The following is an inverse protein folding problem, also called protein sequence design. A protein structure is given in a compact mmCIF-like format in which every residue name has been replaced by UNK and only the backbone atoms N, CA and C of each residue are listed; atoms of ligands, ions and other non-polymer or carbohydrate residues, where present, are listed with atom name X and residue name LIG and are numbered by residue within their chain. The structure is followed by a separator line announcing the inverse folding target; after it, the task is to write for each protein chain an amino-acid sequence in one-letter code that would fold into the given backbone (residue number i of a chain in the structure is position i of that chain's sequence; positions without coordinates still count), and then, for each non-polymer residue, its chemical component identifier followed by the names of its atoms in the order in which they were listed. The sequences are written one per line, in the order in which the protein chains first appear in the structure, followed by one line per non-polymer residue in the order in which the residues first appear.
data_IF_835225153484
#
_entry.id   IF_835225153484
#
_cell.length_a   1.000
_cell.length_b   1.000
_cell.length_c   1.000
_cell.angle_alpha   90.00
_cell.angle_beta   90.00
_cell.angle_gamma   90.00
#
_symmetry.space_group_name_H-M   'P 1'
#
loop_
_entity.id
_entity.type
_entity.pdbx_description
1 polymer ?
#
# COMPACT_ATOMS: atom_id res chain seq x y z
N UNK A 1 2.70 -16.79 -0.41
CA UNK A 1 2.61 -15.37 -1.30
C UNK A 1 3.76 -14.58 -0.86
N UNK A 2 4.78 -13.45 -1.37
CA UNK A 2 5.53 -12.80 -0.83
C UNK A 2 4.51 -11.05 -0.02
N UNK A 3 3.57 -11.66 -0.43
CA UNK A 3 2.43 -10.62 0.70
C UNK A 3 2.85 -10.49 2.09
N UNK A 4 2.84 -11.95 2.79
CA UNK A 4 3.31 -11.84 3.90
C UNK A 4 3.66 -11.33 4.51
N UNK A 5 4.33 -10.56 3.90
CA UNK A 5 5.25 -9.52 4.25
C UNK A 5 4.18 -7.82 5.15
N UNK A 6 3.26 -7.78 4.37
CA UNK A 6 2.33 -7.01 4.80
C UNK A 6 1.52 -7.28 5.99
N UNK A 7 2.06 -8.57 6.91
CA UNK A 7 1.55 -8.49 7.97
C UNK A 7 2.11 -7.68 9.35
N UNK A 8 3.70 -7.23 8.55
CA UNK A 8 4.42 -6.48 9.50
C UNK A 8 4.30 -5.35 10.17
N UNK A 9 3.14 -4.27 10.05
CA UNK A 9 3.19 -3.08 10.21
C UNK A 9 1.32 -3.74 10.93
N UNK A 10 0.26 -4.24 10.84
CA UNK A 10 -0.54 -4.33 11.38
C UNK A 10 -0.23 -5.28 12.74
N UNK A 11 0.49 -6.42 12.93
CA UNK A 11 0.87 -7.10 13.92
C UNK A 11 1.56 -6.33 14.87
N UNK A 12 2.57 -5.47 14.72
CA UNK A 12 2.85 -4.76 15.35
C UNK A 12 2.50 -4.23 16.86
N UNK A 13 1.25 -3.56 16.58
CA UNK A 13 0.25 -3.41 17.27
C UNK A 13 -0.37 -4.54 18.80
N UNK A 14 -0.24 -5.85 17.87
CA UNK A 14 -1.02 -6.66 18.65
C UNK A 14 0.26 -7.79 19.56
N UNK A 15 1.26 -7.80 18.93
CA UNK A 15 2.09 -8.53 19.61
C UNK A 15 3.74 -7.80 20.03
N UNK A 16 3.96 -8.03 20.83
CA UNK A 16 5.58 -7.42 20.96
C UNK A 16 6.81 -8.15 20.39
N UNK A 17 6.39 -9.63 20.51
CA UNK A 17 7.22 -10.70 19.64
C UNK A 17 6.35 -11.77 18.55
N UNK A 18 6.85 -11.84 17.64
CA UNK A 18 5.92 -12.45 16.28
C UNK A 18 6.97 -13.18 15.84
N UNK A 19 6.51 -14.51 14.37
CA UNK A 19 7.42 -14.46 13.44
C UNK A 19 6.43 -14.64 12.37
N UNK A 20 6.83 -14.45 10.95
CA UNK A 20 6.26 -14.85 9.78
C UNK A 20 6.84 -15.13 8.83
N UNK A 21 6.73 -16.32 7.95
CA UNK A 21 7.48 -17.29 7.33
C UNK A 21 8.51 -16.17 6.37
N UNK A 22 9.28 -16.96 5.77
CA UNK A 22 10.23 -16.28 4.75
C UNK A 22 9.32 -15.77 3.71
N UNK A 23 8.87 -14.45 2.83
CA UNK A 23 8.76 -14.41 1.74
C UNK A 23 10.12 -14.73 0.47
N UNK A 24 9.38 -16.25 0.16
CA UNK A 24 10.67 -16.74 -0.70
C UNK A 24 11.55 -15.57 -1.88
N UNK A 25 12.19 -16.20 -2.84
CA UNK A 25 13.03 -15.33 -3.83
C UNK A 25 11.74 -15.65 -5.21
N UNK A 26 11.34 -14.57 -5.73
CA UNK A 26 10.64 -14.10 -6.76
C UNK A 26 11.15 -13.97 -8.03
N UNK A 27 11.29 -14.54 -8.69
CA UNK A 27 11.72 -15.11 -10.35
C UNK A 27 11.30 -13.52 -10.86
N UNK A 28 11.36 -12.51 -10.61
CA UNK A 28 10.98 -11.21 -11.09
C UNK A 28 11.90 -10.31 -10.83
N UNK A 29 12.89 -10.64 -10.72
CA UNK A 29 14.27 -9.54 -10.01
C UNK A 29 14.40 -9.75 -8.93
N UNK A 30 15.33 -9.09 -8.43
CA UNK A 30 15.86 -8.64 -6.74
C UNK A 30 14.93 -7.80 -5.90
N UNK A 31 13.54 -8.03 -5.89
CA UNK A 31 12.98 -7.71 -4.84
C UNK A 31 13.05 -7.66 -3.10
N UNK A 32 13.76 -6.75 -2.31
CA UNK A 32 14.19 -6.73 -1.24
C UNK A 32 13.05 -6.54 -0.44
N UNK A 33 13.04 -7.44 0.77
CA UNK A 33 12.45 -6.46 1.94
C UNK A 33 13.06 -5.77 2.43
N UNK A 34 14.11 -5.29 2.57
CA UNK A 34 14.55 -4.14 3.27
C UNK A 34 13.72 -2.88 2.99
N UNK A 35 13.16 -1.79 2.40
CA UNK A 35 12.36 -1.32 2.17
C UNK A 35 11.15 -1.07 3.10
N UNK A 36 10.90 -1.93 3.10
CA UNK A 36 9.46 -2.25 4.55
C UNK A 36 10.44 -2.69 5.99
N UNK A 37 11.26 -3.10 6.37
CA UNK A 37 12.29 -2.87 7.44
C UNK A 37 12.57 -2.02 7.88
N UNK A 38 13.13 -1.18 6.70
CA UNK A 38 13.44 0.59 6.55
C UNK A 38 12.68 1.33 7.61
N UNK A 39 11.03 1.15 7.34
CA UNK A 39 10.33 1.90 7.93
C UNK A 39 10.40 1.53 8.86
N UNK A 40 9.91 0.38 9.17
CA UNK A 40 9.20 -0.32 10.17
C UNK A 40 10.03 -0.20 11.57
N UNK A 41 11.50 -0.62 11.25
CA UNK A 41 12.04 -0.01 12.47
C UNK A 41 11.96 1.61 12.71
N UNK A 42 11.16 2.35 12.38
CA UNK A 42 10.78 3.74 13.15
C UNK A 42 9.74 3.42 13.40
N UNK A 43 9.24 2.64 13.55
CA UNK A 43 8.10 2.02 14.29
C UNK A 43 8.64 1.61 16.07
N UNK A 44 10.18 1.24 15.85
CA UNK A 44 10.51 0.39 16.70
C UNK A 44 10.60 -1.55 16.49
N UNK A 45 10.27 -1.72 15.10
CA UNK A 45 10.48 -2.84 14.79
C UNK A 45 11.64 -3.40 14.65
N UNK A 46 12.30 -4.53 15.37
CA UNK A 46 13.47 -4.89 15.68
C UNK A 46 13.56 -7.04 13.94
N UNK A 47 13.81 -6.92 13.06
CA UNK A 47 13.46 -8.09 12.33
C UNK A 47 15.28 -8.93 12.13
N UNK A 48 15.10 -9.96 12.87
CA UNK A 48 16.23 -10.77 12.12
C UNK A 48 15.70 -11.89 11.40
N UNK A 49 16.29 -11.98 10.55
CA UNK A 49 16.36 -12.88 9.52
C UNK A 49 16.86 -14.71 10.26
N UNK A 50 16.33 -15.65 10.32
CA UNK A 50 16.50 -16.85 10.63
C UNK A 50 16.39 -17.77 9.37
N UNK A 51 16.33 -19.55 9.31
CA UNK A 51 16.76 -20.26 8.60
C UNK A 51 14.27 -20.32 8.41
N UNK A 52 13.85 -19.50 7.43
CA UNK A 52 12.59 -19.94 7.09
C UNK A 52 11.71 -18.79 7.90
N UNK A 53 12.14 -17.95 8.46
CA UNK A 53 11.40 -17.04 9.54
C UNK A 53 12.06 -15.57 9.65
N UNK A 54 11.10 -14.61 9.35
CA UNK A 54 11.64 -13.56 10.31
C UNK A 54 11.03 -13.45 11.57
N UNK A 55 11.84 -13.69 12.48
CA UNK A 55 11.71 -12.81 13.81
C UNK A 55 11.68 -11.55 14.28
N UNK A 56 10.32 -11.07 14.44
CA UNK A 56 10.16 -9.78 14.22
C UNK A 56 9.97 -9.31 16.08
N UNK A 57 10.57 -8.64 16.70
CA UNK A 57 10.47 -7.86 18.20
C UNK A 57 10.15 -6.28 17.43
N UNK A 58 9.27 -6.18 18.82
CA UNK A 58 8.26 -4.66 18.66
C UNK A 58 9.06 -3.67 19.98
N UNK A 59 9.76 -2.78 19.69
CA UNK A 59 10.27 -2.05 20.84
C UNK A 59 9.34 -0.71 20.66
N UNK A 60 9.17 0.53 21.93
CA UNK A 60 8.94 1.73 21.95
C UNK A 60 8.17 2.21 20.65
N UNK A 61 6.53 2.39 20.97
CA UNK A 61 5.52 2.77 20.22
C UNK A 61 5.35 4.15 20.43
N UNK A 62 5.59 4.75 21.25
CA UNK A 62 5.20 6.32 21.80
C UNK A 62 6.03 6.90 21.51
N UNK A 63 5.67 8.17 20.03
CA UNK A 63 6.57 9.20 19.37
C UNK A 63 5.78 10.27 19.29
N UNK A 64 5.56 11.52 19.86
CA UNK A 64 4.63 12.44 19.27
C UNK A 64 4.41 12.54 18.12
N UNK A 65 5.36 12.87 17.40
CA UNK A 65 5.72 12.69 16.07
C UNK A 65 7.39 12.39 15.11
N UNK A 66 6.74 11.51 14.19
CA UNK A 66 7.70 10.92 13.42
C UNK A 66 7.73 11.57 11.71
N UNK A 67 8.76 11.45 11.68
CA UNK A 67 9.24 11.62 9.86
C UNK A 67 9.84 10.49 9.29
N UNK A 68 9.44 10.40 7.85
CA UNK A 68 10.12 8.79 7.90
C UNK A 68 9.98 9.37 6.36
N UNK A 69 11.41 8.78 5.45
CA UNK A 69 11.25 8.92 4.18
C UNK A 69 11.70 7.80 3.58
N UNK A 70 10.92 7.57 2.54
CA UNK A 70 10.86 6.03 1.98
C UNK A 70 11.96 6.49 0.33
N UNK A 71 13.14 5.60 1.23
CA UNK A 71 14.12 5.86 -0.09
C UNK A 71 13.88 4.81 -1.33
N UNK A 72 12.97 3.83 -1.25
CA UNK A 72 12.53 3.02 -2.04
C UNK A 72 10.93 3.37 -2.48
N UNK A 73 10.05 4.33 -3.84
CA UNK A 73 9.13 4.33 -3.60
C UNK A 73 8.02 3.36 -3.59
N UNK A 74 8.08 2.16 -3.13
CA UNK A 74 6.99 1.07 -3.33
C UNK A 74 5.78 1.23 -3.20
N UNK A 75 4.45 0.76 -3.40
CA UNK A 75 2.94 0.68 -3.18
C UNK A 75 2.82 0.06 -2.04
N UNK A 76 3.40 -1.22 -1.62
CA UNK A 76 3.61 -2.28 -0.75
C UNK A 76 4.09 -1.82 0.51
N UNK A 77 5.53 -1.08 0.40
CA UNK A 77 6.24 -0.25 1.59
C UNK A 77 5.43 0.59 2.07
N UNK A 78 4.64 1.57 1.20
CA UNK A 78 3.73 2.78 1.48
C UNK A 78 2.53 2.08 2.38
N UNK A 79 1.94 0.77 2.19
CA UNK A 79 1.04 0.40 2.59
C UNK A 79 0.80 -0.29 3.56
N UNK A 80 2.68 -0.94 3.96
CA UNK A 80 2.88 -1.14 5.37
C UNK A 80 2.90 -0.47 6.61
N UNK A 81 4.05 0.99 5.94
CA UNK A 81 3.96 2.36 6.73
C UNK A 81 2.21 2.99 7.30
N UNK A 82 1.69 2.94 6.35
CA UNK A 82 0.36 3.16 6.99
C UNK A 82 -0.32 2.67 7.79
N UNK A 83 -0.35 1.36 7.63
CA UNK A 83 -0.65 0.25 8.38
C UNK A 83 -0.11 0.48 9.95
N UNK A 84 0.95 0.52 10.14
CA UNK A 84 1.75 0.73 11.34
C UNK A 84 1.48 2.15 11.06
N UNK A 85 1.37 3.18 11.17
CA UNK A 85 0.74 4.10 11.43
C UNK A 85 -0.62 4.48 11.68
N UNK A 86 -0.98 3.93 11.68
CA UNK A 86 -2.52 4.00 11.94
C UNK A 86 -3.15 3.26 13.64
N UNK A 87 -2.54 2.70 14.16
CA UNK A 87 -2.17 1.82 15.26
C UNK A 87 -1.10 2.42 16.17
N UNK A 88 -0.86 3.42 15.57
CA UNK A 88 0.43 4.08 16.77
C UNK A 88 0.33 5.66 17.21
N UNK A 89 -0.55 5.64 18.11
CA UNK A 89 -0.41 6.86 18.53
C UNK A 89 0.23 8.34 18.24
N UNK A 90 -0.22 9.35 17.74
CA UNK A 90 0.93 10.56 17.58
C UNK A 90 0.38 10.82 15.73
N UNK A 91 1.69 11.22 15.28
CA UNK A 91 1.71 11.86 14.09
C UNK A 91 2.31 11.26 13.20
N UNK A 92 2.41 10.96 11.87
CA UNK A 92 3.67 9.84 11.41
C UNK A 92 3.53 10.93 9.93
N UNK A 93 4.71 11.50 9.50
CA UNK A 93 4.75 12.11 8.00
C UNK A 93 5.42 11.25 7.20
N UNK A 94 5.29 10.49 6.35
CA UNK A 94 5.68 9.49 5.14
C UNK A 94 6.03 11.01 4.00
N UNK A 95 7.34 10.36 3.35
CA UNK A 95 7.57 11.30 2.24
C UNK A 95 8.10 10.32 1.40
N UNK A 96 7.52 10.85 -0.09
CA UNK A 96 8.09 9.79 -1.11
C UNK A 96 7.03 8.81 -1.20
N UNK A 97 5.95 8.63 -0.20
CA UNK A 97 4.92 7.80 -0.41
C UNK A 97 4.41 7.48 -1.99
N UNK A 98 3.66 6.43 -2.48
CA UNK A 98 3.30 6.22 -3.43
C UNK A 98 2.37 6.49 -3.33
N UNK A 99 1.41 7.11 -4.67
CA UNK A 99 0.70 7.82 -5.19
C UNK A 99 -0.56 6.73 -5.81
N UNK A 100 0.02 5.31 -6.05
CA UNK A 100 -1.16 4.96 -6.71
C UNK A 100 -2.20 4.13 -5.85
N UNK A 101 -3.53 3.93 -6.71
CA UNK A 101 -4.95 3.63 -6.40
C UNK A 101 -4.87 2.75 -5.18
N UNK A 102 -4.14 1.41 -4.94
CA UNK A 102 -4.41 0.80 -3.94
C UNK A 102 -4.02 1.09 -2.43
N UNK A 103 -3.27 2.38 -2.94
CA UNK A 103 -2.45 3.01 -1.59
C UNK A 103 -3.57 3.75 -1.34
N UNK A 104 -3.80 4.45 -1.95
CA UNK A 104 -5.28 5.55 -1.87
C UNK A 104 -6.17 5.03 -1.25
N UNK A 105 -6.51 4.10 -1.81
CA UNK A 105 -7.97 2.90 -1.48
C UNK A 105 -7.38 2.65 0.06
N UNK A 106 -6.45 2.19 0.29
CA UNK A 106 -6.07 1.84 2.07
C UNK A 106 -6.17 2.72 2.72
N UNK A 107 -5.46 4.52 2.33
CA UNK A 107 -5.93 5.90 2.83
C UNK A 107 -7.57 5.98 3.16
N UNK A 108 -8.56 5.67 2.17
CA UNK A 108 -9.80 5.85 2.72
C UNK A 108 -10.52 4.86 3.53
N UNK A 109 -9.75 3.69 3.32
CA UNK A 109 -10.25 2.30 4.02
C UNK A 109 -9.99 2.73 5.69
N UNK A 110 -8.61 3.41 6.13
CA UNK A 110 -8.21 3.43 7.09
C UNK A 110 -9.22 5.16 8.31
N UNK A 111 -9.19 6.12 7.11
CA UNK A 111 -9.89 7.11 7.57
C UNK A 111 -11.62 6.80 7.68
N UNK A 112 -12.11 5.60 7.07
CA UNK A 112 -13.16 5.36 7.69
C UNK A 112 -12.96 4.31 9.27
N UNK A 113 -11.93 4.00 9.75
CA UNK A 113 -11.54 3.34 10.54
C UNK A 113 -10.90 4.18 11.56
N UNK A 114 -11.26 5.78 11.68
CA UNK A 114 -11.11 6.64 12.49
C UNK A 114 -9.56 7.16 12.25
N UNK A 115 -8.83 7.25 11.01
CA UNK A 115 -6.92 7.61 10.98
C UNK A 115 -7.58 8.78 10.48
N UNK A 116 -6.74 9.78 11.00
CA UNK A 116 -6.45 11.24 10.12
C UNK A 116 -6.11 11.04 9.16
N UNK A 117 -5.91 11.06 7.93
CA UNK A 117 -4.40 11.07 7.04
C UNK A 117 -5.04 12.43 5.61
N UNK A 118 -3.50 13.17 5.84
CA UNK A 118 -3.96 14.31 4.68
C UNK A 118 -2.60 13.95 3.48
N UNK A 119 -2.79 14.32 2.78
CA UNK A 119 -2.46 14.30 1.41
C UNK A 119 -2.22 12.81 0.11
N UNK A 120 -3.45 12.41 0.42
CA UNK A 120 -3.92 11.42 -0.31
C UNK A 120 -3.66 11.66 -1.80
N UNK A 121 -3.08 10.55 -2.33
CA UNK A 121 -2.83 11.43 -3.90
C UNK A 121 -1.93 11.76 -4.28
N UNK A 122 -0.80 11.87 -2.91
CA UNK A 122 0.82 13.15 -3.25
C UNK A 122 1.37 12.16 -3.04
N UNK A 123 3.01 12.49 -3.30
CA UNK A 123 3.54 11.71 -2.44
C UNK A 123 4.64 12.05 -0.82
N UNK A 124 3.38 12.81 -0.30
CA UNK A 124 3.46 13.31 1.29
C UNK A 124 2.37 13.21 1.62
N UNK A 125 2.72 11.59 2.68
CA UNK A 125 0.98 11.83 3.65
C UNK A 125 1.56 11.98 5.05
N UNK A 126 0.52 12.77 5.36
CA UNK A 126 -0.05 13.09 7.38
C UNK A 126 -0.61 12.17 7.29
N UNK A 127 -0.23 11.68 9.17
CA UNK A 127 -1.01 10.81 9.51
C UNK A 127 -1.07 10.53 10.66
N UNK A 128 -2.23 10.86 11.37
CA UNK A 128 -2.62 10.51 12.55
C UNK A 128 -2.87 9.39 13.09
N UNK A 129 -2.44 8.73 13.90
CA UNK A 129 -2.66 7.02 14.49
C UNK A 129 -3.94 7.22 15.60
N UNK A 130 -4.70 6.23 15.75
CA UNK A 130 -5.71 6.02 16.92
C UNK A 130 -4.73 5.39 17.70
N UNK A 131 -5.17 5.38 19.01
CA UNK A 131 -5.05 4.57 19.99
C UNK A 131 -5.77 2.77 19.58
N UNK A 132 -6.54 2.71 19.24
CA UNK A 132 -7.64 1.85 19.22
C UNK A 132 -8.58 1.97 17.74
N UNK A 133 -8.80 0.66 17.38
CA UNK A 133 -9.85 0.65 16.33
C UNK A 133 -10.87 -0.59 16.89
N UNK A 134 -11.69 0.57 16.70
CA UNK A 134 -13.40 -0.63 17.57
C UNK A 134 -14.56 0.19 16.58
N UNK A 135 -14.43 -0.53 15.53
CA UNK A 135 -15.47 0.24 14.57
C UNK A 135 -15.92 -0.65 13.52
N UNK A 136 -16.88 -0.90 13.23
CA UNK A 136 -17.15 -2.04 11.95
C UNK A 136 -17.55 -0.60 10.77
N UNK A 137 -17.17 -1.09 9.49
CA UNK A 137 -16.95 -0.27 8.56
C UNK A 137 -17.70 -1.57 7.43
N UNK A 138 -18.10 -1.45 6.26
CA UNK A 138 -18.71 -1.71 5.03
C UNK A 138 -18.06 -1.03 3.91
N UNK A 139 -16.59 -1.65 3.82
CA UNK A 139 -15.67 -1.50 2.67
C UNK A 139 -15.50 -2.03 1.31
N UNK A 140 -15.83 -1.59 0.02
CA UNK A 140 -15.47 -2.05 -1.27
C UNK A 140 -14.12 -1.59 -1.78
N UNK A 141 -12.97 -2.43 -1.86
CA UNK A 141 -11.67 -2.06 -2.48
C UNK A 141 -12.29 -1.44 -3.68
N UNK A 142 -11.55 -0.79 -4.01
CA UNK A 142 -11.44 0.11 -5.64
C UNK A 142 -10.92 -0.87 -6.86
N UNK A 143 -11.40 -0.51 -8.05
CA UNK A 143 -11.70 -1.19 -9.14
C UNK A 143 -10.28 -1.82 -8.96
N UNK A 144 -9.77 -2.73 -10.56
CA UNK A 144 -8.62 -2.49 -10.87
C UNK A 144 -8.11 -2.01 -12.18
N UNK A 145 -7.52 -0.93 -12.23
CA UNK A 145 -7.43 -0.72 -13.98
C UNK A 145 -6.52 -1.90 -14.58
N UNK A 146 -5.88 -2.61 -13.97
CA UNK A 146 -4.75 -3.56 -14.66
C UNK A 146 -5.69 -4.47 -15.45
N UNK A 147 -7.11 -4.98 -14.63
CA UNK A 147 -8.18 -5.41 -15.41
C UNK A 147 -8.80 -4.79 -16.44
N UNK A 148 -8.96 -3.77 -16.45
CA UNK A 148 -10.15 -3.14 -17.26
C UNK A 148 -8.97 -2.84 -18.07
N UNK A 149 -7.63 -2.75 -18.27
CA UNK A 149 -6.96 -2.47 -19.27
C UNK A 149 -6.59 -3.99 -20.03
N UNK A 150 -6.76 -4.58 -19.75
CA UNK A 150 -6.95 -6.14 -19.91
C UNK A 150 -7.71 -6.59 -20.80
N UNK A 151 -9.04 -5.89 -20.26
CA UNK A 151 -10.18 -6.16 -21.43
C UNK A 151 -10.54 -4.96 -22.52
N UNK A 152 -10.00 -3.79 -22.31
CA UNK A 152 -9.75 -2.76 -23.13
C UNK A 152 -8.51 -3.23 -24.09
N UNK A 153 -7.79 -4.08 -24.39
CA UNK A 153 -6.95 -4.35 -24.74
C UNK A 153 -7.27 -5.82 -25.61
N UNK A 154 -8.44 -6.37 -25.17
CA UNK A 154 -8.67 -7.56 -25.83
C UNK A 154 -9.88 -7.00 -27.05
N UNK A 155 -10.60 -5.92 -26.60
CA UNK A 155 -11.63 -5.46 -27.67
C UNK A 155 -11.02 -4.64 -28.94
N UNK A 156 -9.69 -3.99 -28.46
CA UNK A 156 -8.56 -3.19 -29.25
C UNK A 156 -8.39 -4.11 -30.23
N UNK A 157 -7.82 -5.11 -29.98
CA UNK A 157 -7.29 -6.32 -30.71
C UNK A 157 -8.09 -7.19 -31.59
N UNK A 158 -9.40 -7.35 -30.73
CA UNK A 158 -10.39 -8.27 -31.95
C UNK A 158 -11.11 -7.10 -32.46
N UNK A 159 -11.01 -5.94 -32.65
CA UNK A 159 -12.06 -4.81 -33.40
C UNK A 159 -13.67 -4.98 -32.95
N UNK A 160 -13.52 -5.59 -30.86
CA UNK A 160 -15.09 -5.43 -30.87
C UNK A 160 -15.27 -3.89 -30.25
N UNK A 161 -16.77 -3.81 -29.86
CA UNK A 161 -16.75 -2.87 -28.86
C UNK A 161 -17.42 -3.44 -27.61
N UNK A 162 -16.93 -2.87 -26.59
CA UNK A 162 -17.02 -3.30 -24.93
C UNK A 162 -17.51 -1.74 -24.05
N UNK A 163 -17.98 -2.17 -23.32
CA UNK A 163 -18.51 -1.61 -22.14
C UNK A 163 -18.02 -1.68 -21.05
N UNK A 164 -16.95 -0.98 -20.52
CA UNK A 164 -16.30 -1.21 -19.24
C UNK A 164 -17.38 -0.48 -17.63
N UNK A 165 -17.96 -1.63 -17.02
CA UNK A 165 -18.55 -0.57 -16.31
C UNK A 165 -17.33 -0.53 -14.85
N UNK A 166 -17.56 1.46 -13.99
CA UNK A 166 -16.83 0.90 -13.15
C UNK A 166 -15.18 1.38 -13.31
N UNK A 167 -15.40 1.52 -14.58
CA UNK A 167 -13.73 1.48 -14.68
C UNK A 167 -13.14 2.69 -13.80
N UNK A 168 -11.60 2.52 -13.70
CA UNK A 168 -11.22 3.63 -13.12
C UNK A 168 -10.08 4.46 -13.95
N UNK A 169 -10.77 5.60 -14.69
CA UNK A 169 -10.27 5.99 -15.67
C UNK A 169 -9.16 6.93 -15.25
N UNK A 170 -9.55 7.64 -14.27
CA UNK A 170 -8.15 8.22 -13.66
C UNK A 170 -6.82 7.72 -13.61
N UNK A 171 -6.64 6.35 -13.20
CA UNK A 171 -5.85 5.43 -13.19
C UNK A 171 -5.10 5.06 -14.60
N UNK A 172 -5.73 4.92 -15.75
CA UNK A 172 -5.18 4.83 -16.58
C UNK A 172 -5.29 5.83 -18.00
N UNK A 173 -5.34 7.07 -17.82
CA UNK A 173 -5.52 7.66 -18.54
C UNK A 173 -4.16 8.31 -19.23
N UNK A 174 -2.42 8.01 -19.03
CA UNK A 174 -1.69 7.73 -19.87
C UNK A 174 -2.18 6.60 -20.76
N UNK A 175 -2.64 5.38 -20.58
CA UNK A 175 -2.70 4.22 -21.75
C UNK A 175 -4.15 4.90 -22.73
N UNK A 176 -4.69 5.50 -22.33
CA UNK A 176 -5.96 5.65 -23.20
C UNK A 176 -5.72 6.91 -23.62
N UNK A 177 -4.46 7.59 -23.18
CA UNK A 177 -3.85 8.85 -24.20
C UNK A 177 -3.21 8.26 -25.50
N UNK A 178 -2.22 7.50 -25.21
CA UNK A 178 -1.50 6.57 -26.27
C UNK A 178 -2.68 5.98 -27.03
N UNK A 179 -3.89 5.41 -26.63
CA UNK A 179 -4.65 4.30 -27.78
C UNK A 179 -5.21 5.65 -28.60
N UNK A 180 -5.87 6.57 -27.80
CA UNK A 180 -6.26 7.92 -28.64
C UNK A 180 -5.47 8.20 -29.37
N UNK A 181 -4.31 8.98 -29.69
CA UNK A 181 -2.98 9.03 -30.33
C UNK A 181 -3.48 8.42 -31.67
N UNK A 182 -3.39 6.36 -31.46
CA UNK A 182 -3.35 5.04 -32.07
C UNK A 182 -4.74 5.56 -32.66
N UNK A 183 -5.75 5.66 -32.59
CA UNK A 183 -7.07 5.93 -33.32
C UNK A 183 -7.91 5.49 -32.36
N UNK A 184 -8.08 4.88 -31.24
CA UNK A 184 -9.20 3.94 -30.05
C UNK A 184 -10.41 5.36 -30.38
N UNK A 185 -11.35 4.79 -30.16
CA UNK A 185 -12.49 5.84 -30.36
C UNK A 185 -12.85 5.21 -28.89
N UNK A 186 -13.30 5.69 -27.75
CA UNK A 186 -14.17 5.72 -26.75
C UNK A 186 -14.39 6.87 -25.86
N UNK A 187 -15.60 6.50 -24.87
CA UNK A 187 -16.25 7.46 -24.33
C UNK A 187 -15.90 7.65 -22.57
#
# INVERSE_FOLDING_TARGET
TRSVIMFLGPLMRFYDTFKLPYAGGCNLGARTVEPHLQVLRAFGLDVVATEGFYQCHVTDRTVKERHIVLTERGDTVTENALLAAAQTPGVTVLRNASSNYMVQDLCVFLCQLGVQIEGIGTTTLRVRGVEEIDVDVEYAPSEDPIEAMSLLTAAVVTKSELTITRCPVEFLEIELAILSEMGLDFD
#
